data_IF_222270236376
#
_entry.id   IF_222270236376
#
_cell.length_a   1.000
_cell.length_b   1.000
_cell.length_c   1.000
_cell.angle_alpha   90.00
_cell.angle_beta   90.00
_cell.angle_gamma   90.00
#
_symmetry.space_group_name_H-M   'P 1'
#
loop_
_entity.id
_entity.type
_entity.pdbx_description
1 polymer ?
#
# COMPACT_ATOMS: atom_id res chain seq x y z
N UNK A 1 -27.84 22.29 -45.83
CA UNK A 1 -27.05 21.08 -45.40
C UNK A 1 -26.28 21.38 -43.66
N UNK A 2 -26.69 21.32 -42.92
CA UNK A 2 -26.15 20.78 -41.78
C UNK A 2 -27.13 19.48 -41.02
N UNK A 3 -25.74 18.74 -39.83
CA UNK A 3 -25.75 18.47 -38.97
C UNK A 3 -24.63 18.07 -38.71
N UNK A 4 -23.34 18.50 -38.05
CA UNK A 4 -22.57 17.38 -37.28
C UNK A 4 -23.58 16.35 -36.79
N UNK A 5 -22.47 15.23 -37.24
CA UNK A 5 -22.73 14.02 -36.14
C UNK A 5 -21.12 13.93 -35.88
N UNK A 6 -21.04 14.66 -34.86
CA UNK A 6 -19.49 14.77 -33.71
C UNK A 6 -20.38 13.62 -32.67
N UNK A 7 -19.89 12.35 -32.98
CA UNK A 7 -20.15 11.28 -31.42
C UNK A 7 -19.89 11.77 -30.32
N UNK A 8 -21.01 11.84 -29.51
CA UNK A 8 -20.99 11.84 -27.83
C UNK A 8 -20.08 10.69 -27.54
N UNK A 9 -19.08 10.75 -27.71
CA UNK A 9 -17.63 9.54 -27.06
C UNK A 9 -17.68 10.09 -25.82
N UNK A 10 -18.74 9.22 -24.65
CA UNK A 10 -18.73 9.08 -23.52
C UNK A 10 -17.03 8.18 -23.08
N UNK A 11 -16.14 9.55 -23.02
CA UNK A 11 -14.73 8.96 -22.64
C UNK A 11 -14.62 8.33 -21.05
N UNK A 12 -15.12 7.53 -20.83
CA UNK A 12 -15.52 6.56 -19.71
C UNK A 12 -14.06 6.39 -18.93
N UNK A 13 -13.32 6.83 -19.48
CA UNK A 13 -11.60 6.80 -19.38
C UNK A 13 -11.26 7.37 -17.97
N UNK A 14 -10.34 7.31 -17.21
CA UNK A 14 -9.94 7.87 -16.25
C UNK A 14 -8.58 8.04 -16.37
N UNK A 15 -8.23 8.73 -15.66
CA UNK A 15 -7.16 10.08 -16.05
C UNK A 15 -5.63 9.47 -14.43
N UNK A 16 -4.91 8.26 -14.73
CA UNK A 16 -3.93 8.06 -13.86
C UNK A 16 -2.84 8.39 -14.13
N UNK A 17 -1.40 9.06 -12.82
CA UNK A 17 -0.67 10.01 -13.08
C UNK A 17 0.16 8.99 -12.27
N UNK A 18 1.40 8.45 -13.01
CA UNK A 18 2.21 7.84 -12.09
C UNK A 18 3.51 8.41 -11.86
N UNK A 19 3.94 8.51 -10.59
CA UNK A 19 4.71 9.55 -9.99
C UNK A 19 5.96 8.75 -9.27
N UNK A 20 6.72 8.64 -10.26
CA UNK A 20 7.93 7.93 -9.43
C UNK A 20 9.12 8.47 -8.14
N UNK A 21 8.37 8.19 -7.16
CA UNK A 21 8.65 8.29 -5.84
C UNK A 21 10.66 7.40 -5.27
N UNK A 22 9.87 6.69 -6.02
CA UNK A 22 11.03 5.52 -5.41
C UNK A 22 12.37 5.67 -5.56
N UNK A 23 13.07 6.76 -6.44
CA UNK A 23 14.56 6.67 -6.22
C UNK A 23 15.67 5.59 -7.32
N UNK A 24 14.85 4.76 -7.58
CA UNK A 24 14.94 4.33 -9.04
C UNK A 24 14.57 4.27 -9.91
N UNK A 25 14.82 3.50 -11.24
CA UNK A 25 14.20 3.38 -12.21
C UNK A 25 13.01 2.49 -11.77
N UNK A 26 11.54 3.18 -12.69
CA UNK A 26 10.28 2.05 -12.32
C UNK A 26 9.63 1.85 -13.51
N UNK A 27 9.70 0.70 -13.84
CA UNK A 27 8.79 0.19 -15.36
C UNK A 27 7.55 0.37 -14.93
N UNK A 28 6.09 0.72 -15.96
CA UNK A 28 4.78 0.63 -15.27
C UNK A 28 4.33 -0.37 -16.29
N UNK A 29 4.04 -1.44 -15.85
CA UNK A 29 2.98 -2.37 -17.02
C UNK A 29 1.78 -2.27 -16.80
N UNK A 30 1.14 -2.86 -17.76
CA UNK A 30 -0.70 -2.63 -17.33
C UNK A 30 -0.80 -4.44 -17.71
N UNK A 31 -1.40 -5.33 -16.59
CA UNK A 31 -2.01 -6.23 -16.12
C UNK A 31 -2.67 -6.67 -16.94
N UNK A 32 -2.80 -7.50 -17.90
CA UNK A 32 -3.83 -7.99 -18.60
C UNK A 32 -4.86 -9.65 -18.46
N UNK A 33 -3.61 -10.43 -17.74
CA UNK A 33 -4.02 -11.38 -17.18
C UNK A 33 -2.88 -12.16 -16.10
N UNK A 34 -2.88 -13.50 -15.63
CA UNK A 34 -2.01 -13.73 -14.65
C UNK A 34 -0.80 -14.18 -15.39
N UNK A 35 -0.05 -13.56 -15.02
CA UNK A 35 1.62 -13.63 -15.75
C UNK A 35 1.81 -12.86 -17.24
N UNK A 36 0.71 -12.30 -17.51
CA UNK A 36 0.82 -11.34 -18.81
C UNK A 36 0.32 -9.78 -18.33
N UNK A 37 1.61 -9.18 -18.51
CA UNK A 37 2.26 -7.59 -18.39
C UNK A 37 2.45 -7.09 -19.81
N UNK A 38 2.28 -6.01 -19.98
CA UNK A 38 2.59 -5.17 -21.13
C UNK A 38 3.45 -3.75 -20.55
N UNK A 39 4.58 -3.67 -20.64
CA UNK A 39 5.39 -2.40 -20.32
C UNK A 39 4.52 -1.40 -21.07
N UNK A 40 4.51 -0.35 -20.46
CA UNK A 40 4.07 1.23 -20.86
C UNK A 40 4.66 2.60 -20.77
N UNK A 41 5.76 2.24 -19.62
CA UNK A 41 6.35 2.95 -19.75
C UNK A 41 7.87 2.88 -18.73
N UNK A 42 8.70 3.49 -18.69
CA UNK A 42 10.00 3.70 -17.94
C UNK A 42 9.90 5.10 -17.58
N UNK A 43 10.03 4.85 -15.68
CA UNK A 43 9.93 6.60 -15.26
C UNK A 43 11.29 6.49 -14.58
N UNK A 44 12.35 7.35 -15.01
CA UNK A 44 13.58 8.11 -13.86
C UNK A 44 12.57 8.29 -13.02
N UNK A 45 13.80 8.64 -11.63
CA UNK A 45 13.62 8.96 -10.42
C UNK A 45 13.08 10.46 -10.40
N UNK A 46 11.71 10.37 -9.84
CA UNK A 46 11.24 12.14 -9.86
C UNK A 46 10.72 12.17 -11.17
N UNK A 47 10.12 11.00 -12.06
CA UNK A 47 9.62 11.36 -13.55
C UNK A 47 8.18 11.27 -13.54
N UNK A 48 7.38 11.89 -14.04
CA UNK A 48 5.72 11.52 -14.13
C UNK A 48 5.41 11.12 -15.36
N UNK A 49 4.09 9.46 -15.49
CA UNK A 49 3.72 9.56 -16.73
C UNK A 49 1.92 9.35 -16.40
N UNK A 50 1.66 10.02 -16.97
CA UNK A 50 0.08 10.08 -17.28
C UNK A 50 -0.01 9.42 -18.35
N UNK A 51 -1.64 8.06 -18.19
CA UNK A 51 -2.25 7.44 -18.65
C UNK A 51 -3.98 7.30 -18.81
N UNK A 52 -3.95 7.82 -19.71
CA UNK A 52 -5.59 7.55 -19.69
C UNK A 52 -6.04 5.96 -19.64
N UNK A 53 -6.94 5.31 -18.51
CA UNK A 53 -7.17 4.16 -18.70
C UNK A 53 -8.60 3.98 -18.00
N UNK A 54 -9.05 2.52 -17.64
CA UNK A 54 -10.25 2.42 -17.42
C UNK A 54 -10.74 2.02 -15.89
N UNK A 55 -11.70 2.16 -14.86
CA UNK A 55 -12.29 1.43 -13.80
C UNK A 55 -11.93 -0.25 -13.60
N UNK A 56 -10.93 -0.18 -12.88
CA UNK A 56 -10.53 -1.97 -12.48
C UNK A 56 -9.44 -2.67 -13.46
N UNK A 57 -8.85 -1.64 -14.04
CA UNK A 57 -7.38 -1.87 -15.04
C UNK A 57 -6.48 -1.89 -13.85
N UNK A 58 -5.88 -2.93 -13.62
CA UNK A 58 -4.64 -3.56 -12.69
C UNK A 58 -3.43 -2.82 -13.12
N UNK A 59 -2.45 -2.53 -12.90
CA UNK A 59 -1.41 -1.72 -13.25
C UNK A 59 -0.26 -2.35 -12.16
N UNK A 60 0.88 -3.12 -12.70
CA UNK A 60 2.13 -3.24 -11.78
C UNK A 60 3.35 -2.24 -12.15
N UNK A 61 3.76 -1.82 -11.05
CA UNK A 61 5.55 -1.39 -11.61
C UNK A 61 6.56 -2.32 -10.90
N UNK A 62 7.51 -2.54 -11.92
CA UNK A 62 8.64 -3.46 -11.34
C UNK A 62 9.81 -2.16 -11.72
N UNK A 63 10.81 -2.67 -10.85
CA UNK A 63 12.34 -2.14 -11.31
C UNK A 63 12.99 -2.96 -12.59
N UNK A 64 13.83 -2.28 -12.90
CA UNK A 64 14.74 -3.18 -14.25
C UNK A 64 14.77 -4.21 -14.01
N UNK A 65 15.42 -4.55 -12.90
CA UNK A 65 15.61 -6.46 -11.96
C UNK A 65 14.58 -7.47 -11.74
N UNK A 66 13.07 -6.57 -12.44
CA UNK A 66 12.01 -7.44 -12.02
C UNK A 66 10.94 -7.36 -10.98
N UNK A 67 11.93 -6.84 -9.62
CA UNK A 67 11.59 -6.82 -8.49
C UNK A 67 9.48 -5.82 -8.35
N UNK A 68 8.40 -6.62 -7.94
CA UNK A 68 7.50 -5.63 -8.21
C UNK A 68 7.77 -4.48 -6.82
N UNK A 69 7.51 -3.30 -7.06
CA UNK A 69 7.96 -2.14 -6.53
C UNK A 69 6.34 -1.55 -6.05
N UNK A 70 5.18 -1.92 -7.01
CA UNK A 70 3.83 -1.74 -6.49
C UNK A 70 2.83 -2.17 -7.67
N UNK A 71 1.60 -2.93 -7.18
CA UNK A 71 0.38 -3.26 -7.73
C UNK A 71 -0.51 -2.21 -7.16
N UNK A 72 -1.40 -1.95 -8.15
CA UNK A 72 -2.36 -1.09 -7.98
C UNK A 72 -3.57 -1.43 -9.07
N UNK A 73 -4.75 -1.85 -8.64
CA UNK A 73 -6.11 -1.35 -9.55
C UNK A 73 -6.87 -0.23 -9.64
N UNK A 74 -6.72 0.54 -10.76
CA UNK A 74 -7.65 1.70 -11.03
C UNK A 74 -8.70 1.66 -10.55
N UNK A 75 -9.34 2.41 -9.41
CA UNK A 75 -10.87 2.82 -8.76
C UNK A 75 -11.08 4.45 -9.01
N UNK A 76 -10.42 5.26 -9.90
CA UNK A 76 -11.01 7.00 -9.98
C UNK A 76 -9.53 7.64 -10.51
N UNK A 77 -10.30 8.71 -10.99
CA UNK A 77 -9.01 9.68 -11.37
C UNK A 77 -7.95 9.88 -10.30
N UNK A 78 -6.62 9.96 -10.19
CA UNK A 78 -5.54 10.27 -9.32
C UNK A 78 -4.16 10.30 -10.12
N UNK A 79 -3.35 10.33 -8.71
CA UNK A 79 -2.26 10.53 -8.93
C UNK A 79 -1.94 9.38 -7.86
N UNK A 80 -0.25 8.26 -8.49
CA UNK A 80 0.34 7.20 -7.66
C UNK A 80 0.86 7.31 -7.63
N UNK A 81 1.88 7.48 -5.89
CA UNK A 81 3.13 8.25 -6.11
C UNK A 81 3.90 6.53 -5.61
N UNK A 82 4.78 6.11 -6.70
CA UNK A 82 5.09 4.71 -6.54
C UNK A 82 6.79 4.79 -5.54
N UNK A 83 6.21 4.01 -4.48
CA UNK A 83 6.91 4.19 -3.45
C UNK A 83 8.73 3.54 -3.44
N UNK A 84 9.55 4.32 -2.37
CA UNK A 84 10.68 3.46 -2.76
C UNK A 84 10.76 2.29 -2.19
N UNK A 85 11.46 1.37 -2.40
CA UNK A 85 11.77 -0.09 -2.06
C UNK A 85 12.07 0.27 -0.61
N UNK A 86 11.97 -0.90 0.36
CA UNK A 86 12.14 -0.83 1.27
C UNK A 86 13.88 -0.83 1.47
N UNK A 87 14.53 0.61 1.56
CA UNK A 87 15.64 0.00 1.69
C UNK A 87 16.13 -1.21 2.15
N UNK A 88 17.55 -1.91 1.74
CA UNK A 88 17.31 -2.80 2.18
C UNK A 88 17.97 -3.44 3.73
N UNK A 89 18.14 -4.07 4.57
CA UNK A 89 18.07 -4.22 5.98
C UNK A 89 18.97 -3.18 6.45
N UNK A 90 18.33 -2.26 7.44
CA UNK A 90 19.41 -1.38 7.80
C UNK A 90 20.42 -2.25 8.89
N UNK A 91 21.78 -1.38 8.72
CA UNK A 91 22.51 -2.03 9.23
C UNK A 91 22.51 -2.75 10.81
N UNK A 92 23.03 -4.08 10.84
CA UNK A 92 22.38 -5.08 11.92
C UNK A 92 22.78 -4.36 13.31
N UNK A 93 21.74 -4.16 13.68
CA UNK A 93 21.96 -3.91 15.11
C UNK A 93 22.22 -5.02 15.70
N UNK A 94 23.28 -5.03 16.70
CA UNK A 94 24.18 -6.14 17.28
C UNK A 94 22.55 -6.65 18.48
N UNK A 95 22.26 -8.14 17.64
CA UNK A 95 21.39 -8.77 18.35
C UNK A 95 22.08 -9.63 19.84
N UNK A 96 21.01 -9.04 20.96
CA UNK A 96 21.29 -9.66 21.83
C UNK A 96 20.58 -11.16 21.78
N UNK A 97 21.19 -11.93 21.31
CA UNK A 97 20.45 -13.31 21.22
C UNK A 97 20.47 -13.45 22.85
N UNK A 98 20.03 -15.01 23.24
CA UNK A 98 19.25 -16.12 22.22
C UNK A 98 18.14 -16.72 22.24
N UNK A 99 17.70 -17.59 20.84
CA UNK A 99 16.67 -18.47 21.31
C UNK A 99 15.12 -17.87 20.65
N UNK A 100 14.50 -18.54 19.57
CA UNK A 100 14.48 -20.28 19.71
C UNK A 100 14.19 -20.09 18.11
N UNK A 101 14.45 -21.59 18.19
CA UNK A 101 14.05 -22.59 16.59
C UNK A 101 13.80 -22.08 15.54
N UNK A 102 14.10 -22.97 14.58
CA UNK A 102 13.99 -23.47 13.12
C UNK A 102 12.69 -23.66 12.85
N UNK A 103 12.07 -23.32 12.42
CA UNK A 103 10.74 -24.15 11.36
C UNK A 103 10.52 -23.79 10.23
N UNK A 104 11.12 -24.74 8.78
CA UNK A 104 11.03 -24.75 8.05
C UNK A 104 9.46 -23.84 7.53
N UNK A 105 9.39 -22.78 6.56
CA UNK A 105 8.20 -22.53 5.51
C UNK A 105 7.99 -23.80 5.11
N UNK A 106 5.84 -24.24 5.82
CA UNK A 106 5.35 -24.50 4.68
C UNK A 106 4.03 -23.58 4.16
N UNK A 107 4.31 -23.24 3.31
CA UNK A 107 3.10 -22.59 2.90
C UNK A 107 2.00 -23.44 2.48
N UNK A 108 1.43 -23.37 3.43
CA UNK A 108 -0.18 -24.23 3.06
C UNK A 108 -1.02 -23.27 2.69
N UNK A 109 -2.12 -23.94 2.00
CA UNK A 109 -3.06 -23.24 1.18
C UNK A 109 -3.76 -22.14 1.89
N UNK A 110 -4.35 -21.05 1.07
CA UNK A 110 -5.13 -19.62 1.97
C UNK A 110 -6.22 -20.13 1.98
N UNK A 111 -6.96 -20.81 3.29
CA UNK A 111 -8.47 -21.52 3.53
C UNK A 111 -9.09 -19.68 3.84
N UNK A 112 -9.83 -19.48 2.49
CA UNK A 112 -10.82 -18.31 3.13
C UNK A 112 -11.57 -18.27 4.26
N UNK A 113 -11.29 -18.52 5.58
CA UNK A 113 -11.73 -18.49 6.85
C UNK A 113 -12.25 -17.46 6.95
N UNK A 114 -13.64 -16.38 7.06
CA UNK A 114 -13.76 -15.59 7.27
C UNK A 114 -14.42 -15.35 8.98
N UNK A 115 -12.88 -15.06 9.82
CA UNK A 115 -12.90 -15.06 11.08
C UNK A 115 -13.50 -14.36 11.47
N UNK A 116 -14.87 -14.15 12.02
CA UNK A 116 -15.22 -13.50 12.44
C UNK A 116 -15.16 -12.99 14.26
N UNK A 117 -13.99 -12.96 14.26
CA UNK A 117 -13.61 -12.51 15.42
C UNK A 117 -13.21 -10.95 15.55
N UNK A 118 -14.32 -9.93 16.55
CA UNK A 118 -13.82 -8.84 16.79
C UNK A 118 -12.70 -8.80 16.10
N UNK A 119 -12.04 -7.63 15.69
CA UNK A 119 -10.94 -6.93 15.93
C UNK A 119 -11.24 -6.04 17.25
N UNK A 120 -10.22 -6.54 18.06
CA UNK A 120 -9.71 -5.56 19.94
C UNK A 120 -8.61 -5.26 19.77
N UNK A 121 -8.58 -4.31 20.79
CA UNK A 121 -6.98 -3.91 21.01
C UNK A 121 -5.99 -4.57 21.32
N UNK A 122 -4.92 -4.08 20.91
CA UNK A 122 -3.62 -5.06 20.71
C UNK A 122 -2.70 -5.03 22.25
N UNK A 123 -3.51 -4.64 22.86
CA UNK A 123 -2.86 -4.00 24.67
C UNK A 123 -3.67 -4.91 25.49
N UNK A 124 -4.64 -4.65 25.65
CA UNK A 124 -5.79 -5.27 26.57
C UNK A 124 -6.66 -6.55 26.19
N UNK A 125 -6.70 -6.52 24.44
CA UNK A 125 -7.23 -7.70 24.14
C UNK A 125 -8.72 -7.65 24.51
N UNK A 126 -9.16 -6.41 24.90
CA UNK A 126 -10.60 -6.67 25.79
C UNK A 126 -11.75 -5.26 24.84
N UNK A 127 -10.97 -3.75 24.79
CA UNK A 127 -11.85 -3.08 24.50
C UNK A 127 -11.86 -2.98 23.06
N UNK A 128 -12.79 -2.20 22.45
CA UNK A 128 -12.81 -1.98 20.99
C UNK A 128 -11.80 -0.82 20.64
N UNK A 129 -10.71 -1.30 19.63
CA UNK A 129 -9.68 -0.66 18.53
C UNK A 129 -10.02 0.71 18.24
N UNK A 130 -10.70 1.56 18.60
CA UNK A 130 -11.05 3.44 18.23
C UNK A 130 -9.80 4.15 17.72
N UNK A 131 -8.66 3.79 18.06
CA UNK A 131 -7.56 4.78 18.24
C UNK A 131 -6.30 4.47 17.43
N UNK A 132 -6.11 5.63 16.52
CA UNK A 132 -4.78 5.86 16.12
C UNK A 132 -3.69 6.67 15.85
N UNK A 133 -2.69 6.76 16.36
CA UNK A 133 -1.71 7.60 17.10
C UNK A 133 -0.62 8.49 15.43
N UNK A 134 -0.73 9.21 15.63
CA UNK A 134 -0.47 10.65 15.21
C UNK A 134 0.93 10.86 15.48
N UNK A 135 1.85 11.53 14.62
CA UNK A 135 2.45 11.10 12.76
C UNK A 135 2.46 9.79 12.52
N UNK A 136 2.38 8.73 12.77
CA UNK A 136 2.90 7.50 13.33
C UNK A 136 1.76 6.79 12.26
N UNK A 137 0.68 6.94 12.50
CA UNK A 137 -0.32 6.11 11.47
C UNK A 137 -1.22 5.29 12.03
N UNK A 138 -0.10 4.64 13.26
CA UNK A 138 -0.46 3.06 13.88
C UNK A 138 -1.78 3.22 14.96
N UNK A 139 -2.50 2.38 14.07
CA UNK A 139 -3.78 1.86 14.80
C UNK A 139 -4.21 0.70 15.80
N UNK A 140 -5.00 -0.02 16.19
CA UNK A 140 -5.35 -0.79 17.10
C UNK A 140 -5.66 -0.87 18.39
N UNK A 141 -5.53 0.20 18.93
CA UNK A 141 -5.78 0.93 20.46
C UNK A 141 -7.53 0.88 20.91
N UNK A 142 -7.45 0.38 21.84
CA UNK A 142 -8.87 1.07 22.28
C UNK A 142 -7.87 2.42 23.59
N UNK A 143 -9.32 3.52 23.50
CA UNK A 143 -8.87 5.03 24.30
C UNK A 143 -8.37 4.58 25.68
N UNK A 144 -8.52 3.71 26.59
CA UNK A 144 -7.95 3.62 27.94
C UNK A 144 -6.99 3.36 27.65
N UNK A 145 -6.30 2.59 26.60
CA UNK A 145 -4.93 1.65 26.34
C UNK A 145 -3.95 2.95 25.96
N UNK A 146 -4.70 3.73 24.96
CA UNK A 146 -3.96 4.37 24.29
C UNK A 146 -3.75 5.65 25.11
N UNK A 147 -4.36 6.11 26.17
CA UNK A 147 -3.88 6.95 27.08
C UNK A 147 -2.42 6.69 27.85
N UNK A 148 -1.87 5.70 28.01
CA UNK A 148 -0.95 5.24 29.16
C UNK A 148 0.28 5.34 27.69
N UNK A 149 0.20 5.93 26.75
CA UNK A 149 1.50 6.19 26.02
C UNK A 149 1.98 7.32 25.57
N UNK A 150 2.94 7.74 25.72
CA UNK A 150 3.63 9.05 24.88
C UNK A 150 4.07 8.65 23.88
N UNK A 151 4.82 7.60 23.37
CA UNK A 151 5.53 6.93 22.34
C UNK A 151 4.28 6.03 22.06
N UNK A 152 4.43 5.46 20.42
CA UNK A 152 3.71 4.62 19.69
C UNK A 152 4.25 3.32 20.42
N UNK A 153 3.68 1.91 20.64
CA UNK A 153 4.44 0.91 21.11
C UNK A 153 4.77 -0.17 20.14
N UNK A 154 4.18 0.50 18.92
CA UNK A 154 4.27 -0.33 17.65
C UNK A 154 5.80 0.55 16.82
N UNK A 155 5.86 1.98 17.04
CA UNK A 155 7.27 2.08 16.29
C UNK A 155 7.97 3.08 16.98
N UNK A 156 7.39 3.69 18.16
CA UNK A 156 8.09 4.27 19.42
C UNK A 156 8.47 5.58 18.39
N UNK A 157 7.83 6.14 17.47
CA UNK A 157 7.80 7.49 17.58
C UNK A 157 6.56 8.24 18.59
N UNK A 158 7.23 9.66 18.81
CA UNK A 158 6.50 10.51 19.81
C UNK A 158 5.00 10.52 19.12
N UNK A 159 4.04 10.26 20.39
CA UNK A 159 2.45 10.81 19.77
C UNK A 159 2.42 12.02 20.03
N UNK A 160 1.77 12.60 18.80
CA UNK A 160 1.63 13.93 19.13
C UNK A 160 -0.54 14.51 19.29
N UNK A 161 -0.87 13.26 18.61
CA UNK A 161 -2.13 12.87 19.13
C UNK A 161 -2.93 11.90 18.67
N UNK A 162 -4.47 11.44 19.38
CA UNK A 162 -5.02 10.39 19.28
C UNK A 162 -6.23 10.93 18.78
N UNK A 163 -5.87 10.21 17.07
CA UNK A 163 -7.21 10.39 16.36
C UNK A 163 -8.25 8.82 16.43
N UNK A 164 -9.61 9.63 16.89
CA UNK A 164 -10.64 8.53 17.15
C UNK A 164 -11.01 7.96 15.69
N UNK A 165 -10.76 7.11 15.04
CA UNK A 165 -11.76 6.48 14.24
C UNK A 165 -12.58 5.23 14.28
N UNK A 166 -14.07 5.70 13.52
CA UNK A 166 -15.33 4.77 13.42
C UNK A 166 -15.16 3.71 12.47
N UNK A 167 -14.75 2.53 13.03
CA UNK A 167 -14.92 1.40 12.06
C UNK A 167 -15.85 0.87 12.18
#
# INVERSE_FOLDING_TARGET
>A
GKLSRKSNEVDDSVKLSFVNGSGKVAQVFWVRGPGDAVLYSTLQPRQTYDVDTYLGHTWTVRDPSGIVLFECQCHGPGVIHIPAPPIGPNPPFPIPGPGFSNQPFQQGPRHADADDSPVRCKICFEGDPQILFQPCGHAGFCWGCAQKFVECPICRARITQHVRMFL
#
